data_IF_384683769739
#
_entry.id   IF_384683769739
#
_cell.length_a   1.000
_cell.length_b   1.000
_cell.length_c   1.000
_cell.angle_alpha   90.00
_cell.angle_beta   90.00
_cell.angle_gamma   90.00
#
_symmetry.space_group_name_H-M   'P 1'
#
loop_
_entity.id
_entity.type
_entity.pdbx_description
1 polymer ?
#
# COMPACT_ATOMS: atom_id res chain seq x y z
N UNK A 1 74.78 -20.56 30.22
CA UNK A 1 74.22 -19.32 30.22
C UNK A 1 74.38 -19.34 28.31
N UNK A 2 73.37 -19.13 27.79
CA UNK A 2 73.04 -19.09 26.42
C UNK A 2 72.41 -17.56 25.92
N UNK A 3 72.94 -16.57 26.64
CA UNK A 3 72.51 -15.28 25.77
C UNK A 3 72.71 -14.53 25.29
N UNK A 4 73.93 -15.07 24.04
CA UNK A 4 75.12 -14.19 23.42
C UNK A 4 74.51 -14.72 21.94
N UNK A 5 74.06 -16.15 21.60
CA UNK A 5 73.71 -16.25 20.66
C UNK A 5 72.83 -16.03 19.96
N UNK A 6 71.66 -15.72 20.48
CA UNK A 6 70.17 -14.90 19.72
C UNK A 6 69.97 -13.52 19.33
N UNK A 7 71.18 -12.65 19.55
CA UNK A 7 71.45 -11.52 19.10
C UNK A 7 72.09 -11.12 17.52
N UNK A 8 72.80 -12.11 17.21
CA UNK A 8 73.20 -11.96 15.71
C UNK A 8 72.32 -12.63 14.29
N UNK A 9 71.15 -13.03 14.71
CA UNK A 9 70.07 -13.69 13.67
C UNK A 9 69.41 -12.61 13.19
N UNK A 10 68.80 -11.57 13.91
CA UNK A 10 67.87 -10.75 13.73
C UNK A 10 68.16 -10.25 12.84
N UNK A 11 67.98 -9.72 11.33
CA UNK A 11 68.39 -8.67 10.77
C UNK A 11 67.74 -7.22 10.82
N UNK A 12 67.55 -6.27 9.84
CA UNK A 12 67.31 -4.80 10.24
C UNK A 12 65.83 -5.15 11.14
N UNK A 13 64.68 -6.02 11.05
CA UNK A 13 63.56 -5.93 11.82
C UNK A 13 64.37 -6.29 13.76
N UNK A 14 64.85 -6.65 13.97
CA UNK A 14 65.43 -6.93 15.12
C UNK A 14 66.05 -5.75 15.67
N UNK A 15 67.02 -4.95 15.30
CA UNK A 15 67.39 -3.81 15.01
C UNK A 15 66.25 -2.81 15.38
N UNK A 16 65.24 -2.71 14.65
CA UNK A 16 64.08 -2.34 15.11
C UNK A 16 63.29 -2.11 16.16
N UNK A 17 62.73 -3.33 16.54
CA UNK A 17 62.52 -4.05 17.49
C UNK A 17 63.11 -3.50 18.91
N UNK A 18 64.59 -3.20 18.74
CA UNK A 18 65.21 -3.06 20.36
C UNK A 18 65.19 -2.18 20.38
N UNK A 19 65.80 -1.34 19.39
CA UNK A 19 65.82 0.52 19.61
C UNK A 19 64.64 1.10 19.67
N UNK A 20 63.29 -0.05 19.35
CA UNK A 20 61.42 0.92 19.75
C UNK A 20 61.16 0.52 21.24
N UNK A 21 61.74 -0.47 21.64
CA UNK A 21 61.86 -0.93 23.04
C UNK A 21 62.73 -0.40 24.04
N UNK A 22 63.67 0.17 23.82
CA UNK A 22 64.29 1.04 24.53
C UNK A 22 63.98 2.11 24.57
N UNK A 23 64.31 2.98 23.70
CA UNK A 23 63.50 4.63 23.68
C UNK A 23 62.00 4.61 24.17
N UNK A 24 61.04 3.83 23.59
CA UNK A 24 60.19 3.56 24.58
C UNK A 24 58.78 4.56 23.97
N UNK A 25 59.31 5.44 23.06
CA UNK A 25 58.54 6.64 22.45
C UNK A 25 58.18 6.28 21.56
N UNK A 26 56.95 6.82 20.79
CA UNK A 26 55.77 7.07 19.58
C UNK A 26 56.90 7.86 19.02
N UNK A 27 57.50 7.64 17.66
CA UNK A 27 58.20 7.75 16.63
C UNK A 27 57.56 7.85 15.46
N UNK A 28 57.53 8.68 14.27
CA UNK A 28 56.87 8.27 13.03
C UNK A 28 58.35 7.41 12.23
N UNK A 29 57.19 6.53 11.61
CA UNK A 29 58.56 5.62 10.44
C UNK A 29 59.84 6.54 9.67
N UNK A 30 59.53 7.74 9.70
CA UNK A 30 60.80 8.52 9.17
C UNK A 30 61.75 9.11 9.89
N UNK A 31 61.02 8.97 11.34
CA UNK A 31 62.44 9.50 12.56
C UNK A 31 62.82 8.72 13.43
N UNK A 32 62.17 7.44 13.08
CA UNK A 32 63.14 6.25 13.38
C UNK A 32 64.23 5.71 12.23
N UNK A 33 63.79 5.46 11.09
CA UNK A 33 64.68 5.65 10.04
C UNK A 33 66.17 6.31 10.30
N UNK A 34 65.45 8.09 10.56
CA UNK A 34 66.71 8.70 10.55
C UNK A 34 68.21 8.44 12.00
N UNK A 35 66.53 8.21 12.68
CA UNK A 35 67.78 8.52 14.08
C UNK A 35 68.51 7.17 14.26
N UNK A 36 68.20 5.74 13.67
CA UNK A 36 68.92 4.37 13.53
C UNK A 36 69.55 4.73 12.53
N UNK A 37 69.54 5.48 11.31
CA UNK A 37 70.64 6.10 10.33
C UNK A 37 71.59 6.64 10.78
N UNK A 38 71.82 7.74 11.69
CA UNK A 38 72.54 8.02 12.54
C UNK A 38 73.33 7.47 13.71
N UNK A 39 72.54 6.47 14.64
CA UNK A 39 73.29 5.47 15.21
C UNK A 39 73.92 4.59 14.90
N UNK A 40 73.39 3.48 13.95
CA UNK A 40 73.94 2.39 13.11
C UNK A 40 74.75 2.69 12.01
N UNK A 41 74.80 3.91 11.58
CA UNK A 41 75.59 3.88 10.49
C UNK A 41 75.03 3.16 9.05
N UNK A 42 73.61 3.40 9.13
CA UNK A 42 72.76 2.42 7.68
C UNK A 42 73.00 3.53 6.65
N UNK A 43 74.05 4.38 6.01
CA UNK A 43 74.41 5.23 5.53
C UNK A 43 74.48 4.03 4.19
N UNK A 44 73.56 3.55 3.20
CA UNK A 44 73.50 3.36 2.01
C UNK A 44 72.11 2.88 1.77
N UNK A 45 71.15 2.99 0.89
CA UNK A 45 70.07 2.78 0.03
C UNK A 45 70.18 1.82 -0.80
N UNK A 46 71.49 1.58 -1.00
CA UNK A 46 71.73 0.42 -2.44
C UNK A 46 71.66 -1.11 -1.56
N UNK A 47 70.95 -1.33 -0.80
CA UNK A 47 70.53 -3.16 -0.08
C UNK A 47 69.32 -3.08 -0.31
N UNK A 48 68.47 -2.00 -0.90
CA UNK A 48 67.12 -2.07 -1.52
C UNK A 48 67.36 -2.15 -3.07
N UNK A 49 66.35 -3.08 -3.82
CA UNK A 49 66.49 -3.30 -4.91
C UNK A 49 65.64 -1.73 -5.44
N UNK A 50 66.30 -0.87 -5.95
CA UNK A 50 65.14 0.25 -6.42
C UNK A 50 64.61 -0.74 -7.76
N UNK A 51 63.42 -0.28 -7.16
CA UNK A 51 62.41 -0.40 -8.19
C UNK A 51 62.43 0.20 -9.38
N UNK A 52 62.30 -0.24 -10.29
CA UNK A 52 62.53 0.85 -11.55
C UNK A 52 61.16 1.65 -11.80
N UNK A 53 61.66 2.63 -12.06
CA UNK A 53 60.59 4.10 -12.33
C UNK A 53 59.36 3.54 -13.11
N UNK A 54 59.78 2.04 -14.37
CA UNK A 54 58.97 1.40 -15.01
C UNK A 54 57.73 0.13 -14.35
N UNK A 55 58.79 -0.17 -13.50
CA UNK A 55 57.46 -0.82 -12.20
C UNK A 55 56.83 -0.16 -11.90
N UNK A 56 57.15 0.94 -11.15
CA UNK A 56 56.11 1.96 -10.64
C UNK A 56 55.11 2.46 -11.71
N UNK A 57 55.43 2.83 -12.48
CA UNK A 57 54.51 3.09 -13.70
C UNK A 57 53.54 2.09 -14.12
N UNK A 58 54.31 0.71 -13.97
CA UNK A 58 53.25 -0.30 -14.56
C UNK A 58 52.47 -0.80 -13.18
N UNK A 59 52.80 -0.61 -11.93
CA UNK A 59 51.96 -0.58 -10.96
C UNK A 59 50.45 0.53 -10.76
N UNK A 60 51.22 1.57 -10.91
CA UNK A 60 49.90 2.89 -11.26
C UNK A 60 49.43 2.63 -12.37
N UNK A 61 49.64 2.23 -13.44
CA UNK A 61 49.00 1.58 -14.69
C UNK A 61 47.87 0.71 -13.91
N UNK A 62 48.16 -0.36 -13.05
CA UNK A 62 47.19 -1.49 -12.92
C UNK A 62 46.42 -0.81 -11.54
N UNK A 63 46.94 0.19 -10.86
CA UNK A 63 45.76 1.25 -10.04
C UNK A 63 44.49 1.54 -10.77
N UNK A 64 45.19 2.35 -11.58
CA UNK A 64 43.93 3.03 -12.41
C UNK A 64 42.89 2.19 -13.11
N UNK A 65 43.45 0.97 -13.93
CA UNK A 65 42.83 -0.17 -14.49
C UNK A 65 42.16 -0.99 -13.59
N UNK A 66 42.22 -1.53 -12.43
CA UNK A 66 41.83 -1.62 -11.43
C UNK A 66 40.55 -1.29 -10.57
N UNK A 67 41.23 0.33 -10.24
CA UNK A 67 40.11 1.38 -10.07
C UNK A 67 38.85 1.39 -11.03
N UNK A 68 39.21 1.88 -12.23
CA UNK A 68 38.25 1.76 -13.69
C UNK A 68 37.38 0.51 -13.13
N UNK A 69 37.76 -0.45 -13.23
CA UNK A 69 36.92 -1.89 -13.36
C UNK A 69 36.20 -1.91 -11.85
N UNK A 70 36.66 -1.39 -11.03
CA UNK A 70 35.86 -1.50 -9.32
C UNK A 70 34.25 -0.51 -10.07
N UNK A 71 34.99 0.84 -10.27
CA UNK A 71 33.59 2.14 -10.26
C UNK A 71 32.69 1.39 -11.69
N UNK A 72 33.27 0.66 -12.61
CA UNK A 72 32.36 0.12 -13.81
C UNK A 72 31.57 -0.90 -13.05
N UNK A 73 32.08 -2.02 -12.65
CA UNK A 73 31.35 -2.89 -11.88
C UNK A 73 30.27 -2.65 -10.55
N UNK A 74 30.73 -1.80 -9.99
CA UNK A 74 29.87 -1.12 -8.84
C UNK A 74 28.43 -0.04 -9.57
N UNK A 75 28.79 0.73 -10.76
CA UNK A 75 27.96 0.93 -11.24
C UNK A 75 26.72 0.14 -12.08
N UNK A 76 27.27 -0.96 -12.27
CA UNK A 76 26.51 -2.21 -12.66
C UNK A 76 25.64 -3.09 -11.72
N UNK A 77 26.38 -3.15 -10.65
CA UNK A 77 25.75 -3.55 -9.29
C UNK A 77 24.53 -2.86 -9.54
N UNK A 78 24.53 -1.54 -9.13
CA UNK A 78 23.98 -0.70 -8.31
C UNK A 78 22.57 -0.54 -9.73
N UNK A 79 22.71 -0.62 -10.79
CA UNK A 79 22.31 -0.99 -12.09
C UNK A 79 20.69 -1.95 -11.72
N UNK A 80 21.72 -3.19 -11.65
CA UNK A 80 20.66 -4.99 -11.40
C UNK A 80 19.79 -4.35 -10.09
N UNK A 81 21.08 -4.07 -9.03
CA UNK A 81 19.87 -3.52 -7.70
C UNK A 81 18.77 -2.72 -8.14
N UNK A 82 18.51 -1.36 -8.75
CA UNK A 82 17.63 -0.93 -8.87
C UNK A 82 16.22 -1.50 -9.82
N UNK A 83 16.66 -2.44 -11.07
CA UNK A 83 15.66 -3.57 -12.03
C UNK A 83 15.37 -4.56 -10.77
N UNK A 84 15.66 -4.81 -10.06
CA UNK A 84 15.22 -5.96 -9.07
C UNK A 84 14.77 -5.45 -8.04
N UNK A 85 14.83 -4.06 -7.57
CA UNK A 85 13.98 -3.60 -6.62
C UNK A 85 12.66 -3.17 -7.84
N UNK A 86 13.12 -2.96 -8.59
CA UNK A 86 11.73 -2.35 -9.40
C UNK A 86 10.41 -3.88 -9.75
N UNK A 87 11.42 -4.48 -10.50
CA UNK A 87 10.68 -5.70 -10.83
C UNK A 87 10.33 -6.65 -9.15
N UNK A 88 10.53 -6.28 -8.24
CA UNK A 88 10.25 -7.18 -6.66
C UNK A 88 9.34 -6.46 -6.16
N UNK A 89 9.15 -4.84 -6.52
CA UNK A 89 8.26 -4.31 -6.17
C UNK A 89 6.52 -4.43 -6.98
N UNK A 90 7.15 -4.94 -8.52
CA UNK A 90 6.11 -5.20 -9.15
C UNK A 90 5.23 -6.64 -9.15
N UNK A 91 4.10 -6.57 -8.90
CA UNK A 91 3.19 -7.52 -8.88
C UNK A 91 3.86 -8.99 -9.34
N UNK A 92 4.22 -10.06 -8.95
CA UNK A 92 4.68 -11.03 -9.37
C UNK A 92 3.77 -11.64 -10.56
N UNK A 93 4.66 -12.28 -11.92
CA UNK A 93 3.55 -12.95 -13.02
C UNK A 93 2.66 -14.30 -12.40
N UNK A 94 2.92 -14.58 -11.46
CA UNK A 94 1.54 -15.56 -10.75
C UNK A 94 0.68 -14.77 -9.97
N UNK A 95 1.27 -13.80 -9.26
CA UNK A 95 -0.02 -13.08 -8.29
C UNK A 95 -0.37 -12.52 -9.19
N UNK A 96 -0.84 -12.05 -10.45
CA UNK A 96 -1.32 -10.92 -11.24
C UNK A 96 -2.21 -12.17 -12.34
N UNK A 97 -1.27 -13.22 -12.47
CA UNK A 97 -2.61 -14.26 -13.04
C UNK A 97 -3.09 -14.85 -11.88
N UNK A 98 -3.12 -14.97 -10.53
CA UNK A 98 -4.36 -15.09 -9.31
C UNK A 98 -5.21 -13.84 -9.31
N UNK A 99 -4.80 -13.02 -9.50
CA UNK A 99 -5.80 -11.80 -9.37
C UNK A 99 -6.34 -11.37 -10.54
N UNK A 100 -6.09 -11.77 -12.22
CA UNK A 100 -6.95 -11.74 -13.44
C UNK A 100 -8.08 -12.66 -13.05
N UNK A 101 -7.49 -13.77 -12.25
CA UNK A 101 -8.56 -15.04 -12.44
C UNK A 101 -9.77 -14.81 -11.60
N UNK A 102 -9.34 -13.94 -10.60
CA UNK A 102 -10.24 -14.02 -9.37
C UNK A 102 -11.79 -12.82 -9.92
N UNK A 103 -10.83 -11.57 -10.65
CA UNK A 103 -11.08 -10.45 -11.21
C UNK A 103 -12.66 -11.23 -12.27
N UNK A 104 -12.01 -12.10 -12.88
CA UNK A 104 -12.69 -12.95 -14.28
C UNK A 104 -13.99 -13.22 -13.33
N UNK A 105 -13.45 -14.07 -12.07
CA UNK A 105 -14.74 -14.78 -11.02
C UNK A 105 -15.61 -13.73 -11.05
N UNK A 106 -15.43 -12.67 -10.42
CA UNK A 106 -16.23 -11.55 -9.94
C UNK A 106 -17.00 -11.19 -11.30
N UNK A 107 -16.33 -10.97 -12.14
CA UNK A 107 -16.80 -10.19 -13.45
C UNK A 107 -18.42 -11.30 -13.95
N UNK A 108 -17.49 -12.67 -14.44
CA UNK A 108 -18.79 -13.31 -14.16
C UNK A 108 -20.16 -13.51 -13.72
N UNK A 109 -20.12 -13.48 -11.73
CA UNK A 109 -20.80 -13.51 -10.76
C UNK A 109 -21.60 -12.16 -11.34
N UNK A 110 -21.36 -11.20 -11.35
CA UNK A 110 -22.11 -9.78 -11.79
C UNK A 110 -22.65 -9.39 -12.83
N UNK A 111 -22.23 -10.29 -13.78
CA UNK A 111 -23.03 -10.34 -15.57
C UNK A 111 -24.46 -11.81 -15.13
N UNK A 112 -24.18 -12.59 -14.34
CA UNK A 112 -25.15 -13.11 -13.87
C UNK A 112 -26.06 -12.98 -12.99
N UNK A 113 -25.62 -11.81 -12.32
CA UNK A 113 -26.50 -11.21 -10.96
C UNK A 113 -27.34 -10.49 -11.95
N UNK A 114 -26.72 -9.78 -13.31
CA UNK A 114 -27.63 -8.43 -14.07
C UNK A 114 -28.95 -9.04 -14.81
N UNK A 115 -28.03 -10.91 -15.49
CA UNK A 115 -28.84 -11.11 -16.41
C UNK A 115 -30.56 -11.27 -15.51
N UNK A 116 -30.15 -11.82 -14.38
CA UNK A 116 -31.40 -12.54 -13.06
C UNK A 116 -31.91 -11.42 -13.11
N UNK A 117 -31.72 -10.66 -12.56
CA UNK A 117 -32.21 -8.70 -12.28
C UNK A 117 -33.02 -8.54 -14.04
N UNK A 118 -32.08 -8.32 -15.13
CA UNK A 118 -33.02 -8.01 -16.14
C UNK A 118 -33.71 -8.66 -16.50
N UNK A 119 -33.87 -9.88 -16.47
CA UNK A 119 -35.02 -11.20 -16.85
C UNK A 119 -35.98 -11.29 -15.46
N UNK A 120 -36.15 -10.74 -14.59
CA UNK A 120 -36.66 -10.02 -13.39
C UNK A 120 -38.19 -9.49 -14.11
N UNK A 121 -39.26 -10.49 -14.44
CA UNK A 121 -40.07 -9.88 -15.40
C UNK A 121 -40.78 -8.55 -14.00
N UNK A 122 -40.49 -8.25 -13.07
CA UNK A 122 -41.15 -6.67 -12.46
C UNK A 122 -39.92 -6.08 -12.23
N UNK A 123 -39.93 -5.50 -13.36
CA UNK A 123 -39.58 -4.03 -13.76
C UNK A 123 -40.66 -2.72 -13.33
N UNK A 124 -40.89 -2.65 -12.27
CA UNK A 124 -42.09 -1.42 -12.37
C UNK A 124 -40.94 -0.21 -12.58
N UNK A 125 -41.30 0.39 -13.67
CA UNK A 125 -40.55 1.31 -14.27
C UNK A 125 -40.68 2.80 -13.38
N UNK A 126 -39.70 3.67 -13.12
CA UNK A 126 -40.20 4.53 -12.33
C UNK A 126 -40.84 5.64 -12.62
N UNK A 127 -41.21 6.18 -14.26
CA UNK A 127 -42.59 6.13 -14.62
C UNK A 127 -43.87 5.82 -14.15
N UNK A 128 -43.62 4.40 -14.89
CA UNK A 128 -45.07 3.53 -14.18
C UNK A 128 -45.46 4.08 -12.42
N UNK A 129 -44.38 3.70 -11.50
CA UNK A 129 -44.22 3.93 -10.13
C UNK A 129 -45.01 5.28 -9.84
N UNK A 130 -44.45 6.47 -10.40
CA UNK A 130 -45.04 7.86 -10.25
C UNK A 130 -45.85 7.92 -10.39
N UNK A 131 -46.82 7.26 -11.65
CA UNK A 131 -48.49 7.53 -12.03
C UNK A 131 -49.30 6.27 -10.88
N UNK A 132 -48.65 5.67 -10.68
CA UNK A 132 -49.49 4.69 -9.39
C UNK A 132 -49.42 5.48 -8.21
N UNK A 133 -48.58 5.95 -7.80
CA UNK A 133 -48.64 7.56 -6.78
C UNK A 133 -49.26 8.42 -6.96
N UNK A 134 -49.20 8.98 -7.94
CA UNK A 134 -50.20 10.01 -9.24
C UNK A 134 -51.15 9.46 -8.38
N UNK A 135 -51.91 8.73 -9.40
CA UNK A 135 -53.19 8.12 -8.81
C UNK A 135 -53.77 7.79 -7.67
N UNK A 136 -52.86 7.13 -6.77
CA UNK A 136 -52.99 6.45 -5.31
C UNK A 136 -53.33 8.26 -4.56
N UNK A 137 -52.50 9.24 -4.47
CA UNK A 137 -52.82 10.45 -4.26
C UNK A 137 -54.39 10.98 -5.05
N UNK A 138 -54.46 11.34 -6.43
CA UNK A 138 -55.84 11.67 -6.19
C UNK A 138 -56.84 11.07 -5.64
N UNK A 139 -56.77 9.54 -6.15
CA UNK A 139 -58.22 8.43 -5.15
C UNK A 139 -58.50 8.96 -3.58
N UNK A 140 -57.10 8.55 -3.12
CA UNK A 140 -56.98 9.49 -1.72
C UNK A 140 -57.71 10.27 -0.97
N UNK A 141 -57.83 11.26 -2.04
CA UNK A 141 -58.23 12.95 -1.59
C UNK A 141 -59.39 12.96 -2.02
N UNK A 142 -60.24 12.04 -3.33
CA UNK A 142 -61.19 12.09 -3.48
C UNK A 142 -62.02 11.22 -2.40
N UNK A 143 -61.46 10.52 -1.91
CA UNK A 143 -62.59 9.18 -0.94
C UNK A 143 -62.18 9.86 0.38
N UNK A 144 -61.22 10.88 0.53
CA UNK A 144 -61.75 12.05 2.03
C UNK A 144 -62.51 12.68 1.58
N UNK A 145 -62.42 13.63 0.80
CA UNK A 145 -63.73 14.63 0.28
C UNK A 145 -65.14 13.98 -0.03
N UNK A 146 -65.37 12.73 -0.57
CA UNK A 146 -66.53 12.05 -0.90
C UNK A 146 -67.03 11.53 0.94
N UNK A 147 -66.16 10.82 1.75
CA UNK A 147 -66.49 10.55 2.99
C UNK A 147 -66.89 11.88 4.05
N UNK A 148 -66.30 13.44 3.96
CA UNK A 148 -66.48 14.17 4.73
C UNK A 148 -68.19 14.54 4.09
N UNK A 149 -68.25 14.96 2.47
CA UNK A 149 -69.14 15.04 2.28
C UNK A 149 -70.72 14.26 3.05
N UNK A 150 -70.38 13.04 2.58
CA UNK A 150 -71.50 11.89 3.01
C UNK A 150 -71.76 11.80 4.42
N UNK A 151 -70.31 11.56 5.36
CA UNK A 151 -71.52 11.98 6.85
C UNK A 151 -71.80 13.87 7.04
N UNK A 152 -71.47 14.66 6.49
CA UNK A 152 -71.84 15.82 6.49
C UNK A 152 -73.75 15.90 6.27
N UNK A 153 -73.98 15.38 5.65
CA UNK A 153 -75.05 15.36 4.74
C UNK A 153 -75.77 14.30 5.82
N UNK A 154 -75.40 13.10 6.10
CA UNK A 154 -75.80 11.84 7.56
C UNK A 154 -76.24 12.98 8.47
N UNK A 155 -75.08 13.65 9.14
CA UNK A 155 -75.17 14.60 9.90
C UNK A 155 -76.39 15.51 10.53
N UNK A 156 -76.37 15.93 8.93
CA UNK A 156 -77.80 17.43 8.88
C UNK A 156 -78.63 16.43 8.91
N UNK A 157 -79.44 15.03 8.34
CA UNK A 157 -80.56 14.58 8.41
C UNK A 157 -80.56 13.93 9.89
N UNK A 158 -79.77 13.63 10.50
CA UNK A 158 -79.38 12.99 11.76
C UNK A 158 -79.92 14.25 12.73
N UNK A 159 -80.07 15.24 12.52
CA UNK A 159 -80.44 16.58 13.55
C UNK A 159 -81.93 16.76 13.63
N UNK A 160 -82.71 16.12 12.57
CA UNK A 160 -84.34 16.40 12.77
C UNK A 160 -84.76 14.29 12.53
N UNK A 161 -83.87 13.25 12.56
CA UNK A 161 -84.39 12.43 12.83
C UNK A 161 -84.71 11.83 13.99
N UNK A 162 -85.72 10.63 14.56
CA UNK A 162 -86.46 10.53 16.27
C UNK A 162 -85.36 8.82 16.62
N UNK A 163 -84.57 8.48 15.48
CA UNK A 163 -84.16 7.44 15.78
C UNK A 163 -82.28 7.24 15.61
N UNK A 164 -81.74 6.16 16.40
CA UNK A 164 -80.27 6.30 16.18
C UNK A 164 -79.92 6.24 14.63
N UNK A 165 -78.66 6.76 14.72
CA UNK A 165 -77.59 6.78 13.63
C UNK A 165 -77.65 5.38 12.83
N UNK A 166 -77.71 4.59 13.55
CA UNK A 166 -77.21 2.91 13.50
C UNK A 166 -78.77 2.60 12.20
N UNK A 167 -79.29 3.02 13.33
CA UNK A 167 -80.84 2.36 12.46
C UNK A 167 -80.85 3.00 10.91
N UNK A 168 -80.74 4.62 11.10
CA UNK A 168 -80.74 5.18 9.90
C UNK A 168 -80.08 4.45 8.83
N UNK A 169 -78.80 4.49 8.96
CA UNK A 169 -78.01 4.00 8.39
C UNK A 169 -78.34 2.34 7.17
N UNK A 170 -78.92 1.66 8.75
CA UNK A 170 -79.84 0.28 7.97
C UNK A 170 -81.08 0.12 7.38
N UNK A 171 -81.76 0.86 7.39
CA UNK A 171 -82.81 1.76 6.96
C UNK A 171 -82.85 2.23 5.66
N UNK A 172 -81.68 3.00 5.57
CA UNK A 172 -81.46 3.51 3.99
C UNK A 172 -80.20 2.80 3.55
N UNK A 173 -79.34 1.49 3.89
CA UNK A 173 -78.42 1.18 2.94
C UNK A 173 -77.39 1.53 2.98
N UNK A 174 -76.69 2.62 4.01
CA UNK A 174 -75.78 2.97 3.99
C UNK A 174 -75.00 2.25 5.15
N UNK A 175 -73.59 1.63 3.98
CA UNK A 175 -72.39 1.17 4.96
C UNK A 175 -71.23 1.70 4.72
N UNK A 176 -71.00 1.46 6.22
CA UNK A 176 -69.42 2.83 6.02
C UNK A 176 -68.32 1.58 6.30
N UNK A 177 -66.72 2.17 5.60
CA UNK A 177 -65.36 1.79 5.47
C UNK A 177 -65.59 1.28 6.67
N UNK A 178 -65.48 1.67 8.00
CA UNK A 178 -65.68 0.54 9.50
C UNK A 178 -66.01 -0.31 9.26
N UNK A 179 -67.33 -0.84 8.56
CA UNK A 179 -68.29 -2.18 8.41
C UNK A 179 -67.38 -3.39 7.45
N UNK A 180 -66.45 -2.88 6.64
CA UNK A 180 -65.53 -3.53 5.90
C UNK A 180 -64.38 -3.31 6.39
N UNK A 181 -63.70 -3.17 7.83
CA UNK A 181 -62.79 -2.35 7.82
C UNK A 181 -61.75 -2.42 7.41
N UNK A 182 -61.53 -1.17 6.27
CA UNK A 182 -61.63 -0.67 5.27
C UNK A 182 -61.01 0.97 6.17
N UNK A 183 -59.42 0.84 5.92
CA UNK A 183 -58.69 2.51 6.22
C UNK A 183 -58.36 3.15 5.64
N UNK A 184 -58.23 4.65 5.46
CA UNK A 184 -57.81 5.43 4.66
C UNK A 184 -56.31 5.24 4.95
N UNK A 185 -55.71 5.28 3.81
CA UNK A 185 -54.28 5.05 3.76
C UNK A 185 -54.09 6.45 3.96
N UNK A 186 -52.92 6.35 4.86
CA UNK A 186 -51.92 8.01 5.64
C UNK A 186 -51.15 8.45 4.46
N UNK A 187 -51.39 10.13 4.58
CA UNK A 187 -50.41 10.61 3.56
C UNK A 187 -49.41 10.63 3.21
#
# INVERSE_FOLDING_TARGET
MNKGRAEAAAGAPGILLRYLQEQNRPYSAQDVFGNLQKEHGLGKADQFDMVSDADLQGLDAKIVALTAKVQSLQQSCRHMEAELKELTNALTTPEMQKEIQELKKECAGYTERLKNIRAATNHVTPEEKEQVDRERQKYCKEWRKRKRMATELCDAILEGYPKSKKQFFEEVGIETDEDYNVKLPDP
#
